data_IF_720019772877
#
_entry.id   IF_720019772877
#
_cell.length_a   1.000
_cell.length_b   1.000
_cell.length_c   1.000
_cell.angle_alpha   90.00
_cell.angle_beta   90.00
_cell.angle_gamma   90.00
#
_symmetry.space_group_name_H-M   'P 1'
#
loop_
_entity.id
_entity.type
_entity.pdbx_description
1 polymer ?
#
# COMPACT_ATOMS: atom_id res chain seq x y z
N UNK A 1 -10.49 -14.09 -3.88
CA UNK A 1 -10.58 -13.16 -4.85
C UNK A 1 -11.36 -13.62 -6.12
N UNK A 2 -12.07 -12.87 -6.88
CA UNK A 2 -12.61 -12.80 -8.48
C UNK A 2 -12.03 -12.22 -9.23
N UNK A 3 -11.46 -13.28 -10.21
CA UNK A 3 -10.56 -12.18 -11.19
C UNK A 3 -11.39 -11.34 -12.09
N UNK A 4 -12.84 -12.07 -12.17
CA UNK A 4 -14.03 -11.06 -12.94
C UNK A 4 -14.49 -9.84 -12.48
N UNK A 5 -13.92 -9.56 -11.43
CA UNK A 5 -14.64 -8.39 -10.40
C UNK A 5 -14.19 -7.26 -11.50
N UNK A 6 -15.12 -6.61 -11.64
CA UNK A 6 -14.74 -5.30 -12.50
C UNK A 6 -14.26 -4.03 -12.13
N UNK A 7 -14.37 -3.55 -10.64
CA UNK A 7 -13.86 -2.94 -9.70
C UNK A 7 -12.81 -3.38 -9.09
N UNK A 8 -11.81 -2.93 -9.44
CA UNK A 8 -10.36 -3.48 -8.73
C UNK A 8 -9.91 -2.57 -7.71
N UNK A 9 -9.37 -3.42 -6.19
CA UNK A 9 -9.23 -2.53 -5.01
C UNK A 9 -7.72 -2.96 -4.74
N UNK A 10 -6.99 -1.87 -4.76
CA UNK A 10 -5.35 -2.01 -4.53
C UNK A 10 -5.03 -1.30 -3.41
N UNK A 11 -4.30 -2.27 -2.50
CA UNK A 11 -3.80 -1.53 -1.09
C UNK A 11 -2.20 -1.44 -0.72
N UNK A 12 -1.73 -0.14 -0.70
CA UNK A 12 -0.43 -0.52 -0.89
C UNK A 12 0.25 -0.28 0.73
N UNK A 13 1.14 -0.98 1.16
CA UNK A 13 1.14 -0.74 2.23
C UNK A 13 2.82 -0.14 2.31
N UNK A 14 2.71 0.88 2.88
CA UNK A 14 4.08 1.97 2.87
C UNK A 14 4.03 2.35 1.50
N UNK A 15 4.58 4.18 2.08
CA UNK A 15 4.89 5.31 1.04
C UNK A 15 5.68 5.66 1.09
N UNK A 16 6.82 5.00 1.45
CA UNK A 16 8.58 5.51 0.99
C UNK A 16 8.45 5.60 -0.61
N UNK A 17 10.14 5.94 -0.66
CA UNK A 17 10.18 5.75 -2.45
C UNK A 17 9.73 4.80 -2.92
N UNK A 18 9.82 3.91 -2.76
CA UNK A 18 9.08 2.65 -3.62
C UNK A 18 7.89 2.73 -3.91
N UNK A 19 7.20 2.48 -2.57
CA UNK A 19 5.92 2.94 -2.64
C UNK A 19 5.08 3.64 -3.41
N UNK A 20 5.45 5.50 -3.06
CA UNK A 20 4.73 6.32 -3.95
C UNK A 20 5.06 6.04 -5.17
N UNK A 21 6.16 5.40 -5.68
CA UNK A 21 6.40 5.51 -6.77
C UNK A 21 5.83 4.52 -7.96
N UNK A 22 5.34 3.15 -7.22
CA UNK A 22 4.54 2.36 -6.83
C UNK A 22 2.90 3.09 -7.38
N UNK A 23 2.60 3.61 -6.60
CA UNK A 23 1.18 3.99 -6.28
C UNK A 23 1.21 5.20 -7.65
N UNK A 24 2.20 6.35 -7.75
CA UNK A 24 2.02 7.06 -9.32
C UNK A 24 1.90 6.14 -10.37
N UNK A 25 2.53 5.20 -10.66
CA UNK A 25 2.62 4.72 -11.67
C UNK A 25 1.01 3.71 -11.41
N UNK A 26 0.22 3.23 -10.55
CA UNK A 26 -0.54 2.55 -11.07
C UNK A 26 -1.64 3.44 -11.03
N UNK A 27 -1.72 4.33 -10.87
CA UNK A 27 -2.62 5.44 -11.12
C UNK A 27 -2.98 6.25 -12.18
N UNK A 28 -1.73 6.22 -12.79
CA UNK A 28 -1.16 6.31 -14.03
C UNK A 28 -1.56 6.35 -15.45
N UNK A 29 -1.52 4.90 -14.83
CA UNK A 29 -1.90 3.38 -16.03
C UNK A 29 -3.62 2.73 -15.76
N UNK A 30 -3.86 3.33 -15.03
CA UNK A 30 -5.25 3.41 -14.96
C UNK A 30 -5.75 1.67 -14.41
N UNK A 31 -4.96 1.09 -14.21
CA UNK A 31 -5.42 -0.36 -13.53
C UNK A 31 -6.50 -0.32 -12.75
N UNK A 32 -6.28 0.10 -11.54
CA UNK A 32 -7.52 -0.06 -10.98
C UNK A 32 -8.07 0.97 -10.57
N UNK A 33 -9.19 0.55 -10.08
CA UNK A 33 -10.31 1.68 -9.82
C UNK A 33 -10.49 2.24 -8.40
N UNK A 34 -9.40 1.49 -7.38
CA UNK A 34 -9.52 2.13 -5.90
C UNK A 34 -7.89 1.64 -5.24
N UNK A 35 -7.09 2.90 -5.03
CA UNK A 35 -6.05 2.62 -4.29
C UNK A 35 -6.17 3.12 -2.51
N UNK A 36 -5.61 2.14 -2.02
CA UNK A 36 -5.93 2.28 -0.56
C UNK A 36 -4.23 2.57 -0.14
N UNK A 37 -4.16 3.51 0.56
CA UNK A 37 -2.48 3.67 1.50
C UNK A 37 -2.34 3.37 2.44
N UNK A 38 -1.82 2.48 3.35
CA UNK A 38 -1.49 1.88 4.81
C UNK A 38 -0.09 2.22 5.44
N UNK A 39 -0.03 3.40 6.27
CA UNK A 39 1.22 4.01 6.94
C UNK A 39 0.86 3.72 8.29
N UNK A 40 2.36 3.53 8.98
CA UNK A 40 2.23 3.86 10.63
C UNK A 40 1.63 4.69 10.40
N UNK A 41 1.40 5.04 11.78
CA UNK A 41 0.35 6.28 12.78
C UNK A 41 1.09 7.36 12.70
N UNK A 42 2.61 6.98 12.53
CA UNK A 42 3.82 8.30 12.50
C UNK A 42 3.78 9.17 11.16
N UNK A 43 3.26 8.31 10.03
CA UNK A 43 3.51 8.70 8.53
C UNK A 43 2.23 8.98 8.03
N UNK A 44 1.03 8.74 8.72
CA UNK A 44 -0.66 8.85 8.30
C UNK A 44 -0.33 10.03 7.41
N UNK A 45 -0.46 10.85 8.12
CA UNK A 45 -0.45 12.39 7.62
C UNK A 45 0.50 12.24 6.42
N UNK A 46 1.65 11.80 6.08
CA UNK A 46 2.17 11.74 4.88
C UNK A 46 1.26 11.14 3.72
N UNK A 47 0.98 9.80 4.49
CA UNK A 47 -0.11 8.97 3.49
C UNK A 47 -1.17 9.76 2.82
N UNK A 48 -1.54 10.83 3.96
CA UNK A 48 -3.23 11.21 3.35
C UNK A 48 -2.87 12.44 2.59
N UNK A 49 -1.59 13.57 2.74
CA UNK A 49 -1.26 14.40 1.63
C UNK A 49 -0.89 13.62 0.33
N UNK A 50 0.07 12.39 0.01
CA UNK A 50 -0.16 11.72 -1.20
C UNK A 50 -0.70 11.04 -1.86
N UNK A 51 -1.76 10.56 -1.22
CA UNK A 51 -3.16 10.30 -1.48
C UNK A 51 -3.99 11.84 -2.13
N UNK A 52 -3.62 12.87 -1.69
CA UNK A 52 -4.35 14.07 -2.29
C UNK A 52 -3.72 13.94 -3.61
N UNK A 53 -2.52 14.29 -3.56
CA UNK A 53 -1.79 14.60 -4.31
C UNK A 53 -2.06 13.82 -5.67
N UNK A 54 -2.60 12.46 -5.25
CA UNK A 54 -2.67 11.47 -6.59
C UNK A 54 -4.08 11.42 -7.00
N UNK A 55 -4.90 12.18 -6.01
CA UNK A 55 -6.31 12.43 -6.42
C UNK A 55 -6.56 13.33 -7.36
N UNK A 56 -5.64 14.85 -7.21
CA UNK A 56 -5.27 15.98 -8.04
C UNK A 56 -5.03 15.55 -9.76
N UNK A 57 -4.56 14.25 -9.62
CA UNK A 57 -3.93 13.90 -10.80
C UNK A 57 -5.16 13.27 -11.88
N UNK A 58 -6.59 13.03 -11.11
CA UNK A 58 -7.81 12.17 -11.88
C UNK A 58 -7.97 12.93 -12.96
N UNK A 59 -7.93 14.43 -13.02
CA UNK A 59 -8.52 15.26 -14.07
C UNK A 59 -7.33 15.05 -15.26
N UNK A 60 -6.76 14.06 -15.65
CA UNK A 60 -6.30 13.50 -16.19
C UNK A 60 -5.93 11.75 -16.83
N UNK A 61 -6.96 10.94 -16.10
CA UNK A 61 -6.60 9.76 -16.07
C UNK A 61 -8.29 9.28 -15.81
N UNK A 62 -8.70 7.78 -15.78
CA UNK A 62 -9.57 7.25 -15.59
C UNK A 62 -10.12 7.74 -13.79
N UNK A 63 -11.61 7.78 -13.62
CA UNK A 63 -12.01 8.18 -12.56
C UNK A 63 -11.56 6.45 -11.61
N UNK A 64 -10.35 7.28 -10.36
CA UNK A 64 -10.55 6.24 -9.19
C UNK A 64 -10.60 6.98 -7.79
N UNK A 65 -10.66 5.79 -6.52
CA UNK A 65 -11.00 6.33 -5.51
C UNK A 65 -9.58 6.54 -5.12
N UNK A 66 -8.52 7.04 -4.53
CA UNK A 66 -7.08 7.22 -3.82
C UNK A 66 -7.68 8.01 -2.27
N UNK A 67 -6.82 7.22 -1.56
CA UNK A 67 -7.33 7.26 0.41
C UNK A 67 -6.11 6.84 1.14
N UNK A 68 -6.03 7.58 2.18
CA UNK A 68 -5.26 6.73 3.04
C UNK A 68 -5.80 5.82 3.84
N UNK A 69 -5.72 4.19 4.35
CA UNK A 69 -6.28 3.30 4.33
C UNK A 69 -6.15 2.69 5.77
N UNK A 70 -6.96 1.88 5.93
CA UNK A 70 -6.34 0.94 7.71
C UNK A 70 -6.18 -0.57 7.25
N UNK A 71 -5.99 -1.13 8.36
CA UNK A 71 -5.95 -2.69 7.66
C UNK A 71 -7.55 -3.29 7.41
N UNK A 72 -8.52 -2.85 8.26
CA UNK A 72 -9.52 -3.10 8.03
C UNK A 72 -10.15 -3.10 6.51
N UNK A 73 -9.93 -2.46 5.67
CA UNK A 73 -9.84 -2.04 4.34
C UNK A 73 -9.16 -3.08 3.45
N UNK A 74 -8.45 -3.37 4.14
CA UNK A 74 -8.28 -4.65 3.16
C UNK A 74 -9.25 -6.46 3.24
N UNK A 75 -10.45 -5.88 3.65
CA UNK A 75 -11.08 -6.94 3.87
C UNK A 75 -11.55 -7.41 2.30
N UNK A 76 -12.17 -6.27 1.33
CA UNK A 76 -12.56 -6.66 -0.22
C UNK A 76 -11.36 -6.19 -0.87
N UNK A 77 -10.05 -6.07 -0.48
CA UNK A 77 -8.78 -6.27 -1.69
C UNK A 77 -8.81 -7.06 -2.38
N UNK A 78 -8.19 -7.04 -3.68
CA UNK A 78 -8.03 -8.16 -4.90
C UNK A 78 -6.71 -8.52 -4.57
N UNK A 79 -5.75 -7.04 -4.58
CA UNK A 79 -4.32 -7.03 -4.55
C UNK A 79 -3.59 -6.26 -3.24
N UNK A 80 -3.14 -7.13 -2.17
CA UNK A 80 -2.01 -6.15 -1.21
C UNK A 80 -0.78 -5.98 -1.86
N UNK A 81 -0.02 -4.58 -2.20
CA UNK A 81 1.27 -4.80 -2.30
C UNK A 81 2.04 -3.89 -0.84
N UNK A 82 3.58 -5.05 -0.58
CA UNK A 82 4.10 -4.69 0.48
C UNK A 82 5.48 -3.79 0.32
N UNK A 83 5.53 -2.82 0.48
CA UNK A 83 6.97 -1.74 0.11
C UNK A 83 7.49 -1.46 1.76
N UNK A 84 6.75 -2.10 2.74
CA UNK A 84 7.50 -1.00 4.02
C UNK A 84 8.51 -1.82 4.26
N UNK A 85 9.52 -1.19 4.60
CA UNK A 85 10.49 -1.72 5.34
C UNK A 85 11.56 -0.63 6.49
N UNK A 86 12.39 -1.19 7.27
CA UNK A 86 13.12 -0.01 7.40
C UNK A 86 14.34 0.60 6.47
N UNK A 87 14.74 1.86 7.35
CA UNK A 87 15.61 2.42 6.62
C UNK A 87 16.89 1.55 7.27
N UNK A 88 18.17 1.40 6.18
CA UNK A 88 19.56 0.79 6.86
C UNK A 88 19.90 2.15 7.83
N UNK A 89 20.12 2.00 8.89
CA UNK A 89 21.02 2.35 9.78
C UNK A 89 22.47 3.01 9.96
N UNK A 90 23.23 4.07 9.96
CA UNK A 90 24.83 3.42 10.03
C UNK A 90 25.09 2.30 10.64
N UNK A 91 26.03 1.39 10.71
CA UNK A 91 26.76 0.71 11.13
C UNK A 91 25.90 -0.89 10.83
N UNK A 92 24.80 -0.60 10.85
CA UNK A 92 23.80 -1.60 10.47
C UNK A 92 24.64 -2.58 9.16
N UNK A 93 24.35 -4.27 9.53
CA UNK A 93 24.69 -5.00 7.98
C UNK A 93 23.13 -5.33 7.31
N UNK A 94 23.23 -5.68 6.07
CA UNK A 94 21.79 -6.22 5.70
C UNK A 94 21.43 -6.85 5.90
N UNK A 95 22.57 -8.01 6.65
CA UNK A 95 21.99 -9.10 7.73
C UNK A 95 21.08 -8.66 8.86
N UNK A 96 21.21 -7.58 9.58
CA UNK A 96 20.08 -6.62 10.65
C UNK A 96 19.34 -6.40 9.99
N UNK A 97 19.07 -5.86 9.04
CA UNK A 97 18.40 -5.50 8.19
C UNK A 97 17.18 -6.29 8.17
N UNK A 98 18.11 -7.34 7.56
CA UNK A 98 16.50 -8.62 6.93
C UNK A 98 15.64 -9.20 8.38
N UNK A 99 16.76 -9.39 9.51
CA UNK A 99 15.65 -9.46 10.36
C UNK A 99 14.67 -8.65 10.88
N UNK A 100 14.82 -7.39 11.23
CA UNK A 100 14.09 -6.26 11.63
C UNK A 100 12.53 -6.43 9.99
N UNK A 101 12.79 -6.25 8.98
CA UNK A 101 12.08 -6.16 7.45
C UNK A 101 11.87 -7.43 8.34
N UNK A 102 11.65 -8.70 8.66
CA UNK A 102 10.88 -9.92 8.78
C UNK A 102 10.19 -9.51 9.74
N UNK A 103 10.10 -9.30 10.83
CA UNK A 103 9.42 -8.84 11.61
C UNK A 103 8.34 -7.70 11.73
N UNK A 104 8.46 -6.98 10.36
CA UNK A 104 7.67 -5.67 10.53
C UNK A 104 6.71 -6.43 9.17
N UNK A 105 7.47 -7.29 8.50
CA UNK A 105 6.70 -8.20 6.89
C UNK A 105 5.65 -9.01 7.95
N UNK A 106 5.82 -9.60 8.79
CA UNK A 106 5.37 -10.75 9.83
C UNK A 106 3.56 -10.18 10.09
N UNK A 107 4.47 -8.48 10.82
CA UNK A 107 3.25 -7.99 11.67
C UNK A 107 1.91 -7.41 10.41
N UNK A 108 2.80 -6.83 9.65
CA UNK A 108 1.71 -6.87 8.42
C UNK A 108 0.78 -7.49 7.73
N UNK A 109 1.22 -8.87 7.14
CA UNK A 109 0.59 -9.71 7.02
C UNK A 109 -0.26 -10.17 7.84
N UNK A 110 0.07 -10.79 9.27
CA UNK A 110 -1.09 -10.59 10.24
C UNK A 110 -2.48 -9.96 10.42
N UNK A 111 -1.99 -8.66 10.21
CA UNK A 111 -3.11 -7.54 10.49
C UNK A 111 -4.21 -7.67 9.10
N UNK A 112 -3.26 -7.64 8.15
CA UNK A 112 -4.11 -8.12 6.63
C UNK A 112 -4.61 -9.33 6.90
N UNK A 113 -4.41 -10.45 6.98
CA UNK A 113 -4.97 -11.87 7.28
C UNK A 113 -6.52 -11.46 7.92
N UNK A 114 -5.89 -10.74 9.12
CA UNK A 114 -6.88 -10.73 10.14
C UNK A 114 -8.25 -9.65 9.89
N UNK A 115 -8.09 -8.98 8.62
CA UNK A 115 -8.83 -8.10 8.42
C UNK A 115 -10.26 -9.18 7.45
N UNK A 116 -10.19 -10.53 7.32
CA UNK A 116 -10.49 -11.42 5.84
C UNK A 116 -9.76 -11.32 4.41
N UNK A 117 -8.65 -10.55 4.02
CA UNK A 117 -8.42 -10.66 3.20
C UNK A 117 -8.11 -12.12 2.30
N UNK A 118 -8.48 -12.40 1.22
CA UNK A 118 -8.34 -13.66 0.42
C UNK A 118 -7.80 -13.26 -0.78
N UNK A 119 -7.00 -12.20 -1.49
CA UNK A 119 -6.86 -11.90 -2.31
C UNK A 119 -5.29 -12.48 -2.29
N UNK A 120 -4.60 -11.68 -3.64
CA UNK A 120 -3.12 -12.04 -3.74
C UNK A 120 -2.27 -11.13 -3.21
N UNK A 121 -0.75 -11.33 -2.21
CA UNK A 121 0.23 -10.68 -1.58
C UNK A 121 1.09 -10.10 -2.86
#
# INVERSE_FOLDING_TARGET
MTLTKQHKKVILVGDGAVGSSYAFALVTQGIAQELGIIEIPQLFEKAVGDAEDLSHALAFTSPKKIYAAKYEDCADADLVVITAGAPQKPGETRLDLVGKNLAINKSIVEQVVASGFDGIF
#
